data_IF_627732071156
#
_entry.id   IF_627732071156
#
_cell.length_a   1.000
_cell.length_b   1.000
_cell.length_c   1.000
_cell.angle_alpha   90.00
_cell.angle_beta   90.00
_cell.angle_gamma   90.00
#
_symmetry.space_group_name_H-M   'P 1'
#
loop_
_entity.id
_entity.type
_entity.pdbx_description
1 polymer ?
#
# COMPACT_ATOMS: atom_id res chain seq x y z
N UNK A 1 -13.81 7.37 6.44
CA UNK A 1 -13.83 6.95 4.83
C UNK A 1 -13.65 5.44 5.15
N UNK A 2 -13.94 4.36 3.60
CA UNK A 2 -13.16 2.87 4.20
C UNK A 2 -12.14 3.16 2.96
N UNK A 3 -11.27 1.97 3.54
CA UNK A 3 -10.01 1.61 2.91
C UNK A 3 -10.24 0.55 1.58
N UNK A 4 -9.71 1.30 0.17
CA UNK A 4 -10.43 0.47 -1.24
C UNK A 4 -8.91 0.13 -1.56
N UNK A 5 -9.29 -1.16 -1.90
CA UNK A 5 -8.12 -2.88 -3.03
C UNK A 5 -9.28 -2.11 -4.47
N UNK A 6 -8.51 -2.12 -5.23
CA UNK A 6 -8.58 -2.30 -6.55
C UNK A 6 -7.75 -3.54 -7.45
N UNK A 7 -8.87 -4.57 -7.57
CA UNK A 7 -7.72 -5.96 -8.42
C UNK A 7 -7.18 -6.11 -9.78
N UNK A 8 -6.02 -6.36 -10.08
CA UNK A 8 -5.69 -6.56 -11.60
C UNK A 8 -5.14 -7.97 -11.22
N UNK A 9 -5.39 -9.24 -12.33
CA UNK A 9 -4.59 -10.62 -11.65
C UNK A 9 -3.41 -10.23 -11.08
N UNK A 10 -2.48 -9.38 -11.53
CA UNK A 10 -1.28 -9.36 -10.67
C UNK A 10 -0.76 -8.20 -10.02
N UNK A 11 -1.86 -7.84 -9.84
CA UNK A 11 -1.58 -5.75 -9.72
C UNK A 11 -2.68 -5.39 -8.49
N UNK A 12 -1.82 -4.98 -7.44
CA UNK A 12 -2.88 -4.95 -6.21
C UNK A 12 -2.97 -3.14 -6.16
N UNK A 13 -3.80 -2.31 -6.24
CA UNK A 13 -3.78 -0.93 -5.38
C UNK A 13 -4.34 -0.76 -3.91
N UNK A 14 -3.32 -0.56 -3.29
CA UNK A 14 -3.97 0.17 -1.83
C UNK A 14 -3.85 1.21 -1.88
N UNK A 15 -5.34 2.35 -1.21
CA UNK A 15 -5.52 3.58 -1.17
C UNK A 15 -5.46 3.80 0.40
N UNK A 16 -3.97 4.18 1.38
CA UNK A 16 -4.47 4.55 2.64
C UNK A 16 -4.58 6.14 3.19
N UNK A 17 -5.55 6.30 4.32
CA UNK A 17 -5.71 8.04 4.52
C UNK A 17 -3.62 8.25 5.22
N UNK A 18 -3.74 9.47 5.16
CA UNK A 18 -2.78 10.38 5.53
C UNK A 18 -2.29 9.47 7.25
N UNK A 19 -3.41 9.59 8.19
CA UNK A 19 -3.24 8.84 9.31
C UNK A 19 -2.50 7.55 9.07
N UNK A 20 -2.63 6.23 8.39
CA UNK A 20 -2.02 5.25 8.14
C UNK A 20 -1.14 5.08 7.44
N UNK A 21 -0.84 5.58 6.76
CA UNK A 21 0.98 5.84 5.70
C UNK A 21 1.69 6.46 7.03
N UNK A 22 1.25 7.77 7.72
CA UNK A 22 2.00 8.52 8.80
C UNK A 22 2.67 7.12 9.88
N UNK A 23 1.62 6.16 10.26
CA UNK A 23 1.92 5.00 11.29
C UNK A 23 2.73 3.89 10.85
N UNK A 24 2.88 3.96 9.23
CA UNK A 24 3.39 2.51 8.45
C UNK A 24 4.96 3.06 7.97
N UNK A 25 4.76 4.37 7.89
CA UNK A 25 6.01 5.38 7.59
C UNK A 25 7.18 5.07 8.82
N UNK A 26 6.53 5.02 10.21
CA UNK A 26 7.60 5.26 11.25
C UNK A 26 8.26 4.00 11.69
N UNK A 27 8.39 2.75 11.45
CA UNK A 27 9.04 1.86 11.74
C UNK A 27 9.95 1.32 10.82
N UNK A 28 9.93 0.96 9.35
CA UNK A 28 10.81 0.89 8.17
C UNK A 28 10.29 0.41 7.26
N UNK A 29 11.43 0.57 5.67
CA UNK A 29 10.81 0.52 4.70
C UNK A 29 10.58 -1.24 4.88
N UNK A 30 11.25 -2.03 4.79
CA UNK A 30 10.75 -3.24 4.81
C UNK A 30 9.86 -3.54 6.02
N UNK A 31 9.47 -3.46 7.19
CA UNK A 31 7.98 -3.49 7.37
C UNK A 31 6.80 -2.45 7.17
N UNK A 32 6.82 -2.15 6.18
CA UNK A 32 6.10 -1.14 5.30
C UNK A 32 5.26 -1.76 4.29
N UNK A 33 6.36 -2.79 3.65
CA UNK A 33 6.03 -3.54 2.90
C UNK A 33 5.53 -4.90 3.56
N UNK A 34 5.96 -5.26 4.80
CA UNK A 34 5.30 -6.23 4.92
C UNK A 34 3.88 -6.24 4.96
N UNK A 35 3.25 -4.77 6.08
CA UNK A 35 2.22 -4.49 6.45
C UNK A 35 1.34 -4.23 5.24
N UNK A 36 1.79 -3.84 3.54
CA UNK A 36 1.56 -3.35 2.71
C UNK A 36 1.13 -5.21 2.18
N UNK A 37 1.55 -5.78 1.93
CA UNK A 37 1.55 -7.46 1.54
C UNK A 37 0.64 -7.73 2.53
N UNK A 38 0.78 -7.98 3.50
CA UNK A 38 -0.53 -7.95 4.95
C UNK A 38 -1.75 -7.86 4.45
N UNK A 39 -2.13 -6.65 4.31
CA UNK A 39 -3.60 -5.74 3.73
C UNK A 39 -3.85 -6.23 2.92
N UNK A 40 -3.22 -6.57 1.75
CA UNK A 40 -3.47 -7.02 0.45
C UNK A 40 -3.57 -8.63 0.78
N UNK A 41 -3.71 -9.26 1.50
CA UNK A 41 -3.68 -10.59 1.67
C UNK A 41 -2.86 -11.43 0.61
N UNK A 42 -1.25 -10.81 0.60
CA UNK A 42 -0.32 -11.52 -0.18
C UNK A 42 0.37 -11.97 0.19
N UNK A 43 1.41 -13.17 -0.36
CA UNK A 43 2.73 -13.35 0.18
C UNK A 43 3.84 -12.66 0.34
N UNK A 44 3.91 -11.89 -1.02
CA UNK A 44 4.51 -11.24 -1.49
C UNK A 44 4.75 -10.51 -2.85
N UNK A 45 4.99 -8.93 -2.25
CA UNK A 45 4.86 -8.09 -3.21
C UNK A 45 6.25 -7.07 -3.74
N UNK A 46 5.91 -6.27 -5.23
CA UNK A 46 7.34 -5.50 -5.21
C UNK A 46 6.29 -4.22 -5.81
N UNK A 47 7.20 -3.53 -5.29
CA UNK A 47 6.14 -2.28 -5.31
C UNK A 47 6.94 -1.29 -6.41
N UNK A 48 5.60 -1.09 -7.59
CA UNK A 48 5.57 -0.70 -8.53
C UNK A 48 5.54 1.13 -8.29
N UNK A 49 4.84 1.02 -6.98
CA UNK A 49 4.69 3.42 -6.92
C UNK A 49 3.92 2.98 -5.40
N UNK A 50 4.96 4.55 -5.09
CA UNK A 50 4.55 4.72 -4.07
C UNK A 50 4.47 5.92 -3.50
N UNK A 51 3.31 6.54 -3.56
CA UNK A 51 3.51 8.31 -3.07
C UNK A 51 2.37 9.07 -2.44
N UNK A 52 2.57 9.83 -2.10
CA UNK A 52 1.05 11.05 -0.97
C UNK A 52 1.02 11.76 -2.64
N UNK A 53 -1.11 12.04 -2.38
CA UNK A 53 -1.47 12.29 -3.22
C UNK A 53 -1.52 13.83 -1.82
N UNK A 54 -1.25 15.07 -2.11
CA UNK A 54 -1.28 15.78 -1.21
C UNK A 54 -2.80 16.85 -1.84
N UNK A 55 -3.62 16.60 -2.60
CA UNK A 55 -4.96 17.12 -3.36
C UNK A 55 -5.74 16.56 -2.43
N UNK A 56 -5.69 15.64 -1.90
CA UNK A 56 -6.44 14.52 -1.54
C UNK A 56 -6.20 14.09 0.14
N UNK A 57 -5.42 14.10 0.36
CA UNK A 57 -4.35 13.40 1.55
C UNK A 57 -4.81 11.95 1.98
N UNK A 58 -3.84 11.38 0.52
CA UNK A 58 -4.12 10.25 1.11
C UNK A 58 -2.70 9.31 0.15
N UNK A 59 -2.06 8.60 0.83
CA UNK A 59 -1.05 7.68 0.21
C UNK A 59 -1.67 6.58 -0.55
N UNK A 60 -1.11 6.28 -2.07
CA UNK A 60 -1.56 5.42 -2.98
C UNK A 60 -0.01 4.46 -2.91
N UNK A 61 -0.36 3.20 -2.56
CA UNK A 61 0.62 2.26 -2.79
C UNK A 61 -0.17 1.15 -4.22
N UNK A 62 0.96 0.90 -4.74
CA UNK A 62 0.40 0.13 -6.16
C UNK A 62 1.52 -1.04 -6.40
N UNK A 63 1.30 -2.34 -5.87
CA UNK A 63 2.03 -3.66 -5.81
C UNK A 63 2.00 -4.21 -7.28
N UNK A 64 3.01 -4.69 -7.47
CA UNK A 64 2.94 -6.27 -8.30
C UNK A 64 2.72 -7.68 -6.96
N UNK A 65 2.01 -8.29 -7.64
CA UNK A 65 1.90 -9.58 -6.52
C UNK A 65 3.44 -10.53 -7.12
N UNK A 66 3.76 -11.40 -6.04
CA UNK A 66 4.60 -11.70 -6.95
C UNK A 66 4.20 -13.59 -6.18
N UNK A 67 4.67 -14.54 -6.65
CA UNK A 67 3.49 -16.07 -7.12
C UNK A 67 5.18 -16.39 -6.04
#
# INVERSE_FOLDING_TARGET
MKEQIIDNETTKVLVLTASQAEKMEADSEDDFKDEVCNRLNITKCNFLYSGWNSSNTYYVVIVKVLE
#
